data_IF_336811297842
#
_entry.id   IF_336811297842
#
_cell.length_a   1.000
_cell.length_b   1.000
_cell.length_c   1.000
_cell.angle_alpha   90.00
_cell.angle_beta   90.00
_cell.angle_gamma   90.00
#
_symmetry.space_group_name_H-M   'P 1'
#
loop_
_entity.id
_entity.type
_entity.pdbx_description
1 polymer ?
#
# COMPACT_ATOMS: atom_id res chain seq x y z
N UNK A 1 17.07 0.74 5.29
CA UNK A 1 16.23 -0.40 5.03
C UNK A 1 15.11 -1.16 6.15
N UNK A 2 14.06 -0.53 6.11
CA UNK A 2 13.39 -0.85 7.00
C UNK A 2 13.11 -2.94 7.05
N UNK A 3 13.20 -3.33 6.12
CA UNK A 3 12.84 -4.78 5.77
C UNK A 3 13.88 -5.65 6.10
N UNK A 4 14.75 -5.34 6.88
CA UNK A 4 16.04 -6.22 7.65
C UNK A 4 15.78 -6.52 8.82
N UNK A 5 15.27 -5.33 9.68
CA UNK A 5 15.08 -5.19 11.14
C UNK A 5 14.31 -6.37 11.30
N UNK A 6 14.51 -6.65 12.86
CA UNK A 6 13.65 -7.84 13.73
C UNK A 6 12.13 -6.48 13.89
N UNK A 7 11.28 -7.32 14.36
CA UNK A 7 9.98 -6.41 14.47
C UNK A 7 9.92 -5.22 15.02
N UNK A 8 11.08 -5.29 16.86
CA UNK A 8 11.21 -4.71 17.62
C UNK A 8 12.20 -3.31 16.80
N UNK A 9 13.13 -3.74 16.76
CA UNK A 9 13.66 -2.97 15.86
C UNK A 9 13.38 -2.32 14.67
N UNK A 10 12.56 -2.48 13.79
CA UNK A 10 12.18 -1.90 12.62
C UNK A 10 11.15 -0.85 13.62
N UNK A 11 9.84 -1.23 14.78
CA UNK A 11 9.02 -0.30 15.55
C UNK A 11 10.19 0.74 16.09
N UNK A 12 11.03 0.55 16.71
CA UNK A 12 12.26 1.81 17.74
C UNK A 12 13.09 2.87 16.86
N UNK A 13 13.58 1.97 15.77
CA UNK A 13 14.98 2.41 14.81
C UNK A 13 14.18 2.94 13.56
N UNK A 14 13.02 2.73 12.95
CA UNK A 14 12.38 2.99 11.71
C UNK A 14 10.75 3.70 11.78
N UNK A 15 10.10 3.13 12.47
CA UNK A 15 8.78 3.55 12.42
C UNK A 15 8.72 4.46 12.97
N UNK A 16 9.03 4.83 14.21
CA UNK A 16 8.75 5.46 15.33
C UNK A 16 9.23 7.08 14.34
N UNK A 17 10.48 6.91 13.64
CA UNK A 17 11.39 8.09 12.78
C UNK A 17 10.25 8.69 12.03
N UNK A 18 9.86 6.81 10.91
CA UNK A 18 8.66 7.95 9.98
C UNK A 18 7.49 8.56 10.77
N UNK A 19 6.93 8.09 11.76
CA UNK A 19 5.74 9.14 12.39
C UNK A 19 6.57 10.14 12.60
N UNK A 20 7.04 10.71 13.54
CA UNK A 20 8.16 12.15 14.01
C UNK A 20 7.99 13.06 12.01
N UNK A 21 8.66 12.35 11.59
CA UNK A 21 8.67 13.11 9.88
C UNK A 21 7.29 13.35 8.91
N UNK A 22 6.49 12.83 9.59
CA UNK A 22 4.95 12.54 8.60
C UNK A 22 4.17 13.84 9.80
N UNK A 23 4.18 13.50 10.94
CA UNK A 23 3.99 15.06 12.10
C UNK A 23 4.53 16.01 11.67
N UNK A 24 6.01 15.96 11.24
CA UNK A 24 6.45 17.22 10.92
C UNK A 24 6.95 17.74 9.64
N UNK A 25 5.63 17.43 8.59
CA UNK A 25 5.68 17.83 7.42
C UNK A 25 4.60 19.39 6.85
N UNK A 26 4.80 19.33 6.13
CA UNK A 26 4.24 20.64 5.36
C UNK A 26 3.13 20.01 4.59
N UNK A 27 2.42 20.02 4.70
CA UNK A 27 1.18 19.14 3.79
C UNK A 27 0.28 20.05 2.97
N UNK A 28 0.71 21.40 2.78
CA UNK A 28 0.14 21.89 2.23
C UNK A 28 1.12 23.05 0.94
N UNK A 29 0.72 22.89 -0.13
CA UNK A 29 1.59 24.34 -0.82
C UNK A 29 0.98 24.79 -2.22
N UNK A 30 0.60 26.30 -2.35
CA UNK A 30 0.48 26.80 -3.29
C UNK A 30 -1.44 26.14 -2.96
N UNK A 31 -2.03 26.36 -2.27
CA UNK A 31 -3.66 25.59 -1.39
C UNK A 31 -4.01 24.43 -2.30
N UNK A 32 -2.79 23.58 -2.24
CA UNK A 32 -2.93 22.44 -2.59
C UNK A 32 -2.32 21.10 -1.57
N UNK A 33 -3.08 20.16 -1.09
CA UNK A 33 -2.55 19.46 -0.82
C UNK A 33 -1.41 18.42 -0.76
N UNK A 34 -0.60 18.36 -0.08
CA UNK A 34 1.03 17.86 -0.41
C UNK A 34 0.96 15.52 0.22
N UNK A 35 0.51 14.77 -0.84
CA UNK A 35 0.56 13.36 0.01
C UNK A 35 1.54 12.93 0.25
N UNK A 36 1.56 12.05 1.35
CA UNK A 36 2.93 11.82 1.75
C UNK A 36 3.06 10.28 1.33
N UNK A 37 3.61 9.23 0.78
CA UNK A 37 3.66 8.01 0.41
C UNK A 37 4.89 7.38 1.34
N UNK A 38 4.51 6.62 2.37
CA UNK A 38 5.85 5.92 3.16
C UNK A 38 6.18 4.09 2.30
N UNK A 39 7.10 4.07 2.30
CA UNK A 39 7.51 2.80 1.21
C UNK A 39 8.64 2.01 2.56
N UNK A 40 7.93 0.97 3.07
CA UNK A 40 9.26 -0.11 3.49
C UNK A 40 9.38 -1.15 2.73
N UNK A 41 10.35 -1.60 1.72
CA UNK A 41 10.81 -2.83 0.47
C UNK A 41 10.69 -3.99 1.94
N UNK A 42 10.44 -5.10 2.05
CA UNK A 42 10.35 -6.45 2.47
C UNK A 42 9.33 -6.28 3.61
N UNK A 43 8.64 -4.80 3.80
CA UNK A 43 7.36 -4.38 4.95
C UNK A 43 6.45 -5.17 5.35
N UNK A 44 5.95 -6.22 4.27
CA UNK A 44 4.68 -6.50 4.15
C UNK A 44 3.64 -7.13 5.23
N UNK A 45 4.65 -6.79 6.55
CA UNK A 45 4.18 -7.86 7.77
C UNK A 45 3.78 -6.27 8.87
N UNK A 46 4.32 -5.06 8.56
CA UNK A 46 3.85 -3.93 9.23
C UNK A 46 2.86 -2.48 8.44
N UNK A 47 2.10 -3.52 7.86
CA UNK A 47 0.97 -2.76 6.68
C UNK A 47 -0.06 -1.62 7.51
N UNK A 48 -0.20 -2.22 8.79
CA UNK A 48 -1.14 -1.76 9.74
C UNK A 48 -0.07 -0.56 10.62
N UNK A 49 0.56 -0.83 10.51
CA UNK A 49 1.48 0.31 11.48
C UNK A 49 1.81 1.48 10.71
N UNK A 50 2.54 0.96 9.61
CA UNK A 50 2.80 1.91 8.84
C UNK A 50 1.40 3.19 8.21
N UNK A 51 0.50 2.26 8.35
CA UNK A 51 -0.57 3.37 7.16
C UNK A 51 -1.45 3.93 8.85
N UNK A 52 -1.15 3.86 9.87
CA UNK A 52 -1.03 4.08 11.27
C UNK A 52 -0.07 5.59 11.40
N UNK A 53 0.82 5.68 11.05
CA UNK A 53 1.57 6.85 10.61
C UNK A 53 1.32 8.22 10.12
N UNK A 54 -0.13 8.04 9.84
CA UNK A 54 -0.47 9.57 9.19
C UNK A 54 -0.58 9.74 7.85
N UNK A 55 0.63 8.81 7.15
CA UNK A 55 0.78 8.66 5.41
C UNK A 55 -0.01 8.79 5.02
N UNK A 56 -0.67 8.65 3.67
CA UNK A 56 -1.67 9.26 2.45
C UNK A 56 -1.46 7.52 1.88
N UNK A 57 -0.48 6.99 1.56
CA UNK A 57 -0.21 5.69 0.80
C UNK A 57 1.23 5.21 1.34
N UNK A 58 0.57 3.63 1.72
CA UNK A 58 1.59 2.16 1.69
C UNK A 58 1.96 2.40 0.51
N UNK A 59 3.54 2.36 -0.04
CA UNK A 59 4.48 1.55 -1.12
C UNK A 59 4.20 0.15 -0.43
N UNK A 60 3.82 -0.51 -1.71
CA UNK A 60 4.15 -1.88 -1.82
C UNK A 60 5.59 -2.60 -2.40
N UNK A 61 5.71 -3.58 -1.97
CA UNK A 61 6.56 -4.45 -3.04
C UNK A 61 6.33 -6.13 -3.53
N UNK A 62 6.67 -6.10 -4.58
CA UNK A 62 6.83 -7.43 -5.30
C UNK A 62 6.38 -8.53 -4.44
N UNK A 63 6.51 -8.76 -3.33
CA UNK A 63 6.31 -9.97 -2.09
C UNK A 63 5.28 -10.36 -1.14
N UNK A 64 4.69 -9.23 -1.33
CA UNK A 64 2.93 -9.17 -0.83
C UNK A 64 1.82 -9.40 -2.36
N UNK A 65 0.62 -10.28 -1.81
CA UNK A 65 -0.71 -9.74 -2.64
C UNK A 65 -1.25 -8.22 -2.60
N UNK A 66 -1.71 -7.76 -3.43
CA UNK A 66 -1.77 -6.24 -3.45
C UNK A 66 -3.59 -6.46 -3.00
N UNK A 67 -4.07 -7.94 -2.87
CA UNK A 67 -5.32 -8.19 -2.77
C UNK A 67 -5.08 -8.23 -0.74
N UNK A 68 -4.42 -8.78 -0.58
CA UNK A 68 -4.38 -9.10 0.82
C UNK A 68 -3.97 -7.98 1.91
N UNK A 69 -3.17 -7.14 0.98
CA UNK A 69 -2.46 -5.57 1.53
C UNK A 69 -3.92 -4.73 1.72
N UNK A 70 -5.03 -4.88 0.63
CA UNK A 70 -6.24 -3.86 0.74
C UNK A 70 -7.09 -4.56 1.68
N UNK A 71 -7.07 -5.71 2.14
CA UNK A 71 -7.73 -6.31 2.73
C UNK A 71 -7.21 -5.73 4.19
N UNK A 72 -5.96 -6.39 4.67
CA UNK A 72 -5.44 -5.23 5.49
C UNK A 72 -5.67 -4.26 6.20
N UNK A 73 -5.43 -3.50 5.01
CA UNK A 73 -5.48 -1.81 5.52
C UNK A 73 -7.38 -1.35 4.85
N UNK A 74 -7.88 -2.01 4.59
CA UNK A 74 -9.37 -1.26 4.22
C UNK A 74 -9.07 0.21 3.09
N UNK A 75 -10.30 0.78 3.76
CA UNK A 75 -9.83 2.35 2.98
C UNK A 75 -9.03 3.32 3.43
N UNK A 76 -8.12 2.99 4.81
CA UNK A 76 -7.70 3.47 5.64
C UNK A 76 -6.71 4.84 4.93
N UNK A 77 -5.23 4.36 4.19
CA UNK A 77 -4.91 5.04 3.09
C UNK A 77 -4.60 4.60 1.84
N UNK A 78 -4.02 5.05 0.70
CA UNK A 78 -3.86 4.30 -0.99
C UNK A 78 -2.54 3.28 -0.33
N UNK A 79 -3.16 2.60 -1.70
CA UNK A 79 -2.14 1.56 -1.89
C UNK A 79 -1.28 1.75 -3.02
N UNK A 80 0.22 1.89 -3.52
CA UNK A 80 1.21 1.95 -4.33
C UNK A 80 2.05 0.92 -4.50
N UNK A 81 1.94 0.50 -5.95
CA UNK A 81 2.62 -0.17 -6.15
C UNK A 81 1.91 -1.91 -7.31
N UNK A 82 2.28 -2.85 -7.21
CA UNK A 82 3.39 -3.54 -6.88
C UNK A 82 4.17 -4.96 -8.04
N UNK A 83 3.75 -4.89 -8.80
CA UNK A 83 4.80 -5.34 -9.72
C UNK A 83 6.13 -5.95 -9.70
N UNK A 84 6.63 -7.08 -9.74
CA UNK A 84 8.21 -7.27 -9.83
C UNK A 84 8.65 -6.41 -11.03
N UNK A 85 9.75 -5.67 -11.04
CA UNK A 85 10.45 -5.04 -12.38
C UNK A 85 11.28 -6.27 -13.34
N UNK A 86 11.36 -7.60 -12.77
CA UNK A 86 11.43 -8.37 -13.90
C UNK A 86 10.47 -8.80 -14.55
N UNK A 87 9.63 -8.64 -14.22
CA UNK A 87 8.03 -8.64 -14.89
C UNK A 87 8.76 -7.98 -16.39
N UNK A 88 9.39 -6.71 -16.45
CA UNK A 88 9.67 -6.15 -17.93
C UNK A 88 10.69 -7.27 -18.47
N UNK A 89 11.22 -8.08 -18.30
CA UNK A 89 11.86 -8.82 -19.00
C UNK A 89 11.03 -10.10 -20.14
N UNK A 90 9.65 -10.10 -19.91
CA UNK A 90 8.74 -10.95 -20.42
C UNK A 90 7.90 -10.41 -22.00
N UNK A 91 7.16 -11.24 -22.35
CA UNK A 91 6.72 -10.79 -23.73
C UNK A 91 5.16 -9.79 -23.31
N UNK A 92 5.23 -8.89 -24.13
CA UNK A 92 4.18 -7.53 -24.18
C UNK A 92 2.56 -8.61 -23.53
N UNK A 93 2.20 -9.44 -23.84
CA UNK A 93 0.97 -10.10 -22.98
C UNK A 93 1.11 -10.89 -22.23
N UNK A 94 2.29 -11.15 -21.72
CA UNK A 94 2.36 -11.31 -19.94
C UNK A 94 2.31 -9.76 -19.27
N UNK A 95 3.17 -9.04 -19.30
CA UNK A 95 3.11 -7.83 -18.65
C UNK A 95 1.60 -7.35 -18.85
N UNK A 96 0.85 -7.20 -19.81
CA UNK A 96 -0.87 -7.12 -19.84
C UNK A 96 -1.69 -7.90 -18.66
N UNK A 97 -1.10 -9.58 -18.70
CA UNK A 97 -2.09 -9.95 -18.32
C UNK A 97 -1.27 -9.51 -16.02
N UNK A 98 0.06 -9.45 -16.23
CA UNK A 98 0.26 -9.14 -14.77
C UNK A 98 -0.29 -7.57 -14.54
N UNK A 99 -0.46 -6.87 -15.03
CA UNK A 99 -0.62 -5.63 -14.99
C UNK A 99 -2.18 -5.78 -14.75
N UNK A 100 -3.26 -6.47 -15.60
CA UNK A 100 -4.43 -6.69 -15.13
C UNK A 100 -4.75 -7.75 -14.19
N UNK A 101 -4.00 -8.45 -13.29
CA UNK A 101 -3.98 -9.15 -12.09
C UNK A 101 -3.59 -7.94 -10.88
N UNK A 102 -3.11 -6.97 -11.24
CA UNK A 102 -2.48 -6.04 -9.94
C UNK A 102 -4.10 -5.24 -9.74
N UNK A 103 -4.10 -4.67 -10.73
CA UNK A 103 -5.17 -4.23 -10.82
C UNK A 103 -6.80 -4.47 -10.31
N UNK A 104 -7.52 -5.34 -10.59
CA UNK A 104 -8.14 -5.96 -10.50
C UNK A 104 -8.06 -6.24 -8.44
N UNK A 105 -6.95 -6.89 -7.92
CA UNK A 105 -6.13 -7.36 -6.83
C UNK A 105 -6.87 -5.65 -5.96
N UNK A 106 -6.44 -4.72 -6.67
CA UNK A 106 -6.23 -3.48 -6.36
C UNK A 106 -7.88 -3.02 -5.87
N UNK A 107 -8.76 -3.26 -6.94
CA UNK A 107 -10.22 -2.50 -6.62
C UNK A 107 -11.25 -3.27 -6.38
N UNK A 108 -10.84 -4.77 -5.61
CA UNK A 108 -11.82 -5.69 -5.85
C UNK A 108 -12.64 -5.60 -4.29
N UNK A 109 -12.11 -4.70 -3.33
CA UNK A 109 -12.79 -4.26 -2.36
C UNK A 109 -14.48 -3.22 -2.32
N UNK A 110 -13.89 -2.27 -3.60
CA UNK A 110 -15.17 -1.05 -3.91
C UNK A 110 -16.17 -2.20 -4.76
N UNK A 111 -16.02 -3.12 -5.67
CA UNK A 111 -16.82 -3.89 -6.11
C UNK A 111 -17.45 -4.46 -4.96
N UNK A 112 -17.26 -5.35 -4.15
CA UNK A 112 -17.42 -6.52 -3.43
C UNK A 112 -18.77 -5.87 -2.19
N UNK A 113 -18.50 -4.54 -1.86
CA UNK A 113 -19.00 -3.76 -1.14
C UNK A 113 -20.27 -3.30 -1.83
N UNK A 114 -20.48 -3.02 -3.44
CA UNK A 114 -21.16 -2.68 -4.17
C UNK A 114 -22.39 -3.65 -3.99
N UNK A 115 -21.81 -5.25 -4.71
CA UNK A 115 -22.53 -6.23 -4.66
C UNK A 115 -23.05 -6.47 -3.46
N UNK A 116 -22.46 -6.43 -2.43
CA UNK A 116 -23.37 -7.12 -1.21
C UNK A 116 -24.45 -6.23 -0.66
N UNK A 117 -24.55 -4.84 -0.84
CA UNK A 117 -25.67 -3.71 -1.18
C UNK A 117 -26.51 -4.45 -1.44
N UNK A 118 -26.03 -4.93 -2.98
CA UNK A 118 -27.50 -5.29 -4.13
C UNK A 118 -28.02 -6.72 -3.53
N UNK A 119 -27.22 -7.48 -3.12
CA UNK A 119 -27.83 -9.17 -3.01
C UNK A 119 -28.61 -9.09 -1.47
N UNK A 120 -28.45 -7.64 -0.68
CA UNK A 120 -29.22 -8.07 0.96
C UNK A 120 -30.69 -6.96 0.51
N UNK A 121 -30.87 -6.42 -0.42
CA UNK A 121 -31.91 -5.52 -0.94
C UNK A 121 -33.01 -6.76 -1.42
N UNK A 122 -32.83 -7.72 -2.12
CA UNK A 122 -33.78 -8.35 -2.20
C UNK A 122 -33.95 -9.69 -1.21
#
# INVERSE_FOLDING_TARGET
>A
MGGVLTPRDYNEFSLRYMHKIVDGLIRENEGRRVPVTLFTKNGGMWLESIAATGCDAVGLDWTINIADAKARIGDKVALQGNMDPSMLYAGHDRIRQEVAGILEGSVMQVQAMYLTLVTVST
#
